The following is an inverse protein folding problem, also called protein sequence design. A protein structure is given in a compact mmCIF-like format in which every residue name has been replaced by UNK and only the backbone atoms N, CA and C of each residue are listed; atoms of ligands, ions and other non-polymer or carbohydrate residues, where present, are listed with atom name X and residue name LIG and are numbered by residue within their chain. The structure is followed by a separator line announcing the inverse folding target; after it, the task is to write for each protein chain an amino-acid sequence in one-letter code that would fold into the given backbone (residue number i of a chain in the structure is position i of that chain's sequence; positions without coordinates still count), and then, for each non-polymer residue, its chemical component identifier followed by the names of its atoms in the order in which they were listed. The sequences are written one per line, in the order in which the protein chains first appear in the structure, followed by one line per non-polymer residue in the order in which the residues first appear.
data_IF_132676146792
#
_entry.id   IF_132676146792
#
_cell.length_a   1.000
_cell.length_b   1.000
_cell.length_c   1.000
_cell.angle_alpha   90.00
_cell.angle_beta   90.00
_cell.angle_gamma   90.00
#
_symmetry.space_group_name_H-M   'P 1'
#
loop_
_entity.id
_entity.type
_entity.pdbx_description
1 polymer ?
#
# COMPACT_ATOMS: atom_id res chain seq x y z
N UNK A 1 -18.71 -27.23 5.12
CA UNK A 1 -17.19 -26.57 6.20
C UNK A 1 -17.91 -26.11 7.62
N UNK A 2 -17.21 -26.94 8.40
CA UNK A 2 -17.34 -27.07 9.79
C UNK A 2 -17.66 -25.57 10.80
N UNK A 3 -18.98 -25.37 11.79
CA UNK A 3 -18.66 -24.12 12.30
C UNK A 3 -17.54 -24.10 13.27
N UNK A 4 -16.48 -24.45 13.38
CA UNK A 4 -15.74 -24.08 13.82
C UNK A 4 -14.88 -23.74 12.77
N UNK A 5 -15.10 -23.84 11.39
CA UNK A 5 -13.77 -23.51 10.31
C UNK A 5 -14.17 -22.25 10.38
N UNK A 6 -15.55 -22.07 10.14
CA UNK A 6 -16.07 -20.60 9.61
C UNK A 6 -15.77 -19.51 10.86
N UNK A 7 -15.99 -19.87 11.95
CA UNK A 7 -15.80 -18.86 13.39
C UNK A 7 -14.04 -18.94 13.39
N UNK A 8 -13.15 -20.02 13.08
CA UNK A 8 -11.74 -19.15 12.98
C UNK A 8 -11.79 -18.27 11.84
N UNK A 9 -11.95 -18.76 10.63
CA UNK A 9 -11.93 -17.79 9.70
C UNK A 9 -12.42 -15.88 9.86
N UNK A 10 -13.17 -15.97 10.48
CA UNK A 10 -14.10 -14.83 11.38
C UNK A 10 -12.98 -14.12 12.22
N UNK A 11 -12.06 -14.77 13.14
CA UNK A 11 -11.29 -14.94 14.11
C UNK A 11 -10.43 -14.60 13.22
N UNK A 12 -9.46 -14.88 12.45
CA UNK A 12 -9.00 -14.48 11.93
C UNK A 12 -8.48 -13.24 10.95
N UNK A 13 -10.11 -12.29 10.94
CA UNK A 13 -9.98 -11.06 10.30
C UNK A 13 -9.29 -10.00 11.53
N UNK A 14 -9.19 -10.46 13.00
CA UNK A 14 -8.58 -9.80 14.10
C UNK A 14 -7.45 -9.32 13.64
N UNK A 15 -6.76 -8.50 14.19
CA UNK A 15 -5.50 -8.50 14.50
C UNK A 15 -4.57 -9.27 15.69
N UNK A 16 -3.36 -9.48 15.25
CA UNK A 16 -2.92 -11.04 15.55
C UNK A 16 -2.63 -10.80 16.91
N UNK A 17 -2.50 -9.77 17.77
CA UNK A 17 -1.85 -9.49 19.35
C UNK A 17 -3.55 -9.57 19.78
N UNK A 18 -4.69 -9.32 19.09
CA UNK A 18 -6.19 -9.46 19.57
C UNK A 18 -6.32 -10.96 19.65
N UNK A 19 -6.16 -11.86 18.60
CA UNK A 19 -6.26 -13.30 18.60
C UNK A 19 -5.27 -13.87 19.38
N UNK A 20 -4.16 -13.74 19.41
CA UNK A 20 -3.61 -14.54 20.50
C UNK A 20 -3.84 -14.51 21.89
N UNK A 21 -5.00 -13.00 22.19
CA UNK A 21 -5.08 -13.02 23.59
C UNK A 21 -6.53 -13.25 23.73
N UNK A 22 -7.70 -13.18 22.80
CA UNK A 22 -8.95 -13.27 22.90
C UNK A 22 -9.19 -14.04 21.54
N UNK A 23 -9.03 -14.85 20.96
CA UNK A 23 -9.37 -15.60 20.05
C UNK A 23 -9.87 -16.97 20.10
N UNK A 24 -9.12 -17.22 20.90
CA UNK A 24 -9.89 -18.96 21.50
C UNK A 24 -11.33 -18.79 22.13
N UNK A 25 -11.12 -17.99 23.05
CA UNK A 25 -12.48 -17.43 23.58
C UNK A 25 -13.71 -16.94 22.44
N UNK A 26 -13.36 -16.15 21.45
CA UNK A 26 -14.29 -15.95 20.97
C UNK A 26 -14.46 -16.98 19.81
N UNK A 27 -13.74 -17.84 19.44
CA UNK A 27 -14.01 -18.77 18.85
C UNK A 27 -15.26 -20.02 18.77
N UNK A 28 -14.90 -20.24 20.64
CA UNK A 28 -15.84 -20.64 21.71
C UNK A 28 -17.11 -20.24 21.33
N UNK A 29 -17.35 -18.63 21.55
CA UNK A 29 -17.93 -18.13 21.72
C UNK A 29 -19.01 -18.14 20.37
N UNK A 30 -18.41 -18.33 18.92
CA UNK A 30 -18.70 -17.96 17.99
C UNK A 30 -19.69 -19.45 17.00
N UNK A 31 -18.83 -20.41 17.98
CA UNK A 31 -19.20 -21.88 18.28
C UNK A 31 -20.29 -22.08 19.32
N UNK A 32 -20.64 -21.68 20.19
CA UNK A 32 -22.13 -22.09 20.98
C UNK A 32 -23.26 -20.86 20.45
N UNK A 33 -22.78 -19.31 19.51
CA UNK A 33 -24.38 -18.93 19.30
C UNK A 33 -24.39 -19.64 17.55
N UNK A 34 -23.04 -20.04 16.88
CA UNK A 34 -23.24 -20.27 15.27
C UNK A 34 -23.11 -18.73 14.88
N UNK A 35 -22.48 -19.31 13.24
CA UNK A 35 -21.74 -18.39 12.86
C UNK A 35 -23.26 -18.42 11.72
N UNK A 36 -23.59 -16.85 11.96
CA UNK A 36 -24.97 -16.56 11.02
C UNK A 36 -24.76 -15.76 9.93
N UNK A 37 -25.12 -14.72 9.19
CA UNK A 37 -25.16 -13.60 8.43
C UNK A 37 -24.92 -12.63 9.41
N UNK A 38 -25.59 -12.23 10.11
CA UNK A 38 -25.74 -11.28 11.20
C UNK A 38 -24.22 -11.19 11.97
N UNK A 39 -23.76 -12.02 12.28
CA UNK A 39 -22.51 -12.67 13.09
C UNK A 39 -21.59 -12.16 12.25
N UNK A 40 -21.50 -12.19 10.82
CA UNK A 40 -20.25 -11.70 10.07
C UNK A 40 -20.59 -10.51 9.47
N UNK A 41 -21.56 -9.95 9.69
CA UNK A 41 -22.12 -8.29 9.43
C UNK A 41 -21.37 -7.53 10.68
N UNK A 42 -22.26 -7.97 11.97
CA UNK A 42 -21.05 -7.52 13.30
C UNK A 42 -19.81 -7.55 13.14
N UNK A 43 -19.16 -8.33 12.84
CA UNK A 43 -17.40 -9.06 13.47
C UNK A 43 -16.99 -8.23 11.89
N UNK A 44 -17.62 -8.10 10.59
CA UNK A 44 -16.20 -7.71 9.98
C UNK A 44 -16.22 -5.80 10.66
N UNK A 45 -16.88 -5.08 10.60
CA UNK A 45 -16.80 -3.86 11.60
C UNK A 45 -16.19 -3.64 12.28
N UNK A 46 -16.57 -5.20 13.65
CA UNK A 46 -15.60 -4.46 14.32
C UNK A 46 -13.93 -4.36 14.37
N UNK A 47 -13.98 -6.24 13.95
CA UNK A 47 -12.28 -6.59 13.17
C UNK A 47 -11.77 -4.79 12.84
N UNK A 48 -12.41 -4.29 11.66
CA UNK A 48 -11.92 -3.00 10.94
C UNK A 48 -11.72 -1.49 12.24
N UNK A 49 -12.73 -1.77 13.10
CA UNK A 49 -12.51 -1.40 14.02
C UNK A 49 -11.38 -1.56 14.74
N UNK A 50 -11.30 -2.68 15.19
CA UNK A 50 -9.71 -3.23 16.06
C UNK A 50 -8.61 -2.98 15.37
N UNK A 51 -8.65 -2.90 13.73
CA UNK A 51 -7.51 -2.57 13.13
C UNK A 51 -6.93 -0.75 13.04
N UNK A 52 -8.28 -0.06 12.84
CA UNK A 52 -8.01 1.64 12.88
C UNK A 52 -7.82 1.47 14.20
N UNK A 53 -8.51 1.41 15.21
CA UNK A 53 -8.26 1.64 17.14
C UNK A 53 -7.61 0.50 17.38
N UNK A 54 -6.31 -0.25 17.30
CA UNK A 54 -5.73 -0.88 17.94
C UNK A 54 -5.93 -0.41 20.15
N UNK A 55 -5.86 -1.31 20.19
CA UNK A 55 -6.20 -1.71 22.04
C UNK A 55 -4.59 -1.23 22.06
N UNK A 56 -4.12 -0.12 22.92
CA UNK A 56 -2.65 0.57 23.30
C UNK A 56 -1.81 -0.78 23.96
N UNK A 57 -2.78 -1.63 25.54
CA UNK A 57 -2.26 -2.32 25.93
C UNK A 57 -2.13 -4.26 25.38
N UNK A 58 -2.74 -3.86 24.27
CA UNK A 58 -2.53 -5.53 23.59
C UNK A 58 -1.14 -5.09 22.19
N UNK A 59 -0.92 -4.37 22.02
CA UNK A 59 0.63 -3.88 21.00
C UNK A 59 1.37 -3.32 21.36
N UNK A 60 2.44 -4.58 20.90
CA UNK A 60 3.97 -4.11 21.63
C UNK A 60 4.32 -3.11 20.54
N UNK A 61 5.12 -2.10 20.91
CA UNK A 61 5.49 -0.89 20.40
C UNK A 61 6.52 -1.39 18.53
N UNK A 62 7.27 -2.07 18.76
CA UNK A 62 8.07 -2.58 17.94
C UNK A 62 6.97 -3.42 16.57
N UNK A 63 6.04 -3.91 17.51
CA UNK A 63 4.52 -4.41 16.30
C UNK A 63 4.05 -3.38 15.86
N UNK A 64 3.60 -2.37 16.42
CA UNK A 64 3.25 -1.17 15.49
C UNK A 64 3.69 -0.38 14.45
N UNK A 65 5.08 -0.66 15.33
CA UNK A 65 6.19 0.12 14.07
C UNK A 65 5.95 -1.36 12.94
N UNK A 66 6.28 -1.98 13.14
CA UNK A 66 6.15 -3.22 11.76
C UNK A 66 4.76 -3.14 10.96
N UNK A 67 3.91 -2.79 11.75
CA UNK A 67 2.30 -2.90 11.07
C UNK A 67 2.52 -1.37 10.20
N UNK A 68 3.38 -0.41 10.29
CA UNK A 68 3.15 0.84 9.97
C UNK A 68 3.91 1.05 8.46
N UNK A 69 5.23 -0.07 8.70
CA UNK A 69 6.26 0.02 7.92
C UNK A 69 5.62 -0.75 6.51
N UNK A 70 4.29 -1.96 7.16
CA UNK A 70 4.13 -2.85 5.97
C UNK A 70 2.29 -1.67 5.57
N UNK A 71 1.62 -1.03 6.16
CA UNK A 71 0.95 -0.15 5.49
C UNK A 71 1.29 1.01 4.84
N UNK A 72 2.35 1.48 5.09
CA UNK A 72 3.18 2.53 3.96
C UNK A 72 3.46 1.55 2.81
N UNK A 73 4.12 0.56 2.72
CA UNK A 73 4.91 0.15 1.75
C UNK A 73 3.32 -0.55 0.90
N UNK A 74 2.47 -0.80 1.52
CA UNK A 74 1.34 -1.67 0.75
C UNK A 74 0.46 -0.60 0.13
N UNK A 75 0.38 1.02 1.16
CA UNK A 75 -0.16 1.80 0.18
C UNK A 75 0.69 2.65 -0.68
N UNK A 76 2.29 2.29 -0.40
CA UNK A 76 3.05 3.29 -1.99
C UNK A 76 2.95 2.28 -3.11
N UNK A 77 2.84 0.49 -2.87
CA UNK A 77 2.48 -0.22 -4.45
C UNK A 77 1.24 0.35 -5.03
N UNK A 78 0.35 0.56 -4.06
CA UNK A 78 -0.88 0.70 -4.82
C UNK A 78 -1.16 2.25 -5.37
N UNK A 79 -0.43 3.22 -4.58
CA UNK A 79 -0.41 4.61 -5.56
C UNK A 79 0.51 4.21 -6.72
N UNK A 80 1.50 3.42 -6.68
CA UNK A 80 2.44 3.26 -7.74
C UNK A 80 1.73 2.22 -8.86
N UNK A 81 0.85 1.49 -8.81
CA UNK A 81 0.01 0.67 -9.69
C UNK A 81 -0.52 1.55 -10.19
N UNK A 82 -1.81 2.66 -9.21
CA UNK A 82 -2.31 3.47 -9.51
C UNK A 82 -1.99 4.46 -10.84
N UNK A 83 -0.74 4.72 -10.31
CA UNK A 83 -0.27 6.32 -11.45
C UNK A 83 0.78 5.69 -12.75
N UNK A 84 0.96 3.95 -12.66
CA UNK A 84 1.29 3.65 -14.11
C UNK A 84 0.34 3.29 -14.51
N UNK A 85 -0.77 2.66 -14.13
CA UNK A 85 -2.29 2.24 -14.84
C UNK A 85 -3.00 3.64 -15.48
N UNK A 86 -2.67 4.84 -14.80
CA UNK A 86 -3.08 6.29 -14.56
C UNK A 86 -2.06 6.64 -16.19
N UNK A 87 -1.16 6.59 -16.29
CA UNK A 87 -0.17 6.98 -17.34
C UNK A 87 -0.84 6.80 -18.67
N UNK A 88 -0.82 4.81 -18.80
CA UNK A 88 -1.10 4.34 -19.72
C UNK A 88 -2.46 4.68 -20.29
N UNK A 89 -3.19 5.45 -19.73
CA UNK A 89 -4.46 5.83 -19.76
C UNK A 89 -4.46 7.14 -20.36
N UNK A 90 -3.76 7.95 -20.58
CA UNK A 90 -3.69 9.19 -20.40
C UNK A 90 -2.30 9.40 -21.43
N UNK A 91 -1.46 8.67 -21.82
CA UNK A 91 -0.16 8.63 -22.59
C UNK A 91 -0.22 9.36 -23.59
N UNK A 92 -1.73 9.54 -24.52
CA UNK A 92 -1.94 10.08 -25.84
C UNK A 92 -1.50 11.78 -25.61
N UNK A 93 -0.71 12.08 -26.36
CA UNK A 93 -0.07 13.79 -26.37
C UNK A 93 -1.41 14.54 -26.99
N UNK A 94 -1.99 15.51 -26.36
CA UNK A 94 -2.77 16.06 -27.08
C UNK A 94 -1.96 16.86 -28.35
N UNK A 95 -2.34 16.77 -29.26
CA UNK A 95 -1.36 16.96 -30.60
C UNK A 95 -1.58 18.82 -30.22
N UNK A 96 -0.10 19.65 -30.23
CA UNK A 96 0.32 20.81 -30.32
C UNK A 96 0.24 21.56 -28.59
N UNK A 97 0.59 20.42 -27.44
CA UNK A 97 0.76 21.40 -26.60
C UNK A 97 2.20 20.64 -25.87
N UNK A 98 3.14 21.71 -25.69
CA UNK A 98 4.31 21.56 -24.89
C UNK A 98 4.19 21.73 -23.80
N UNK A 99 3.42 22.34 -22.61
CA UNK A 99 3.26 23.35 -21.62
C UNK A 99 2.68 21.45 -20.69
N UNK A 100 2.36 20.48 -21.64
CA UNK A 100 1.86 19.29 -20.27
C UNK A 100 3.49 18.55 -20.17
N UNK A 101 4.48 18.95 -21.04
CA UNK A 101 5.65 18.11 -20.52
C UNK A 101 6.47 18.60 -19.08
N UNK A 102 6.36 19.82 -18.71
CA UNK A 102 7.03 20.38 -17.61
C UNK A 102 6.55 19.32 -16.43
N UNK A 103 5.04 19.58 -16.39
CA UNK A 103 4.29 18.62 -15.36
C UNK A 103 4.82 17.22 -15.03
N UNK A 104 4.65 16.34 -16.71
CA UNK A 104 4.71 15.12 -16.77
C UNK A 104 6.45 14.75 -16.23
N UNK A 105 7.35 15.75 -16.47
CA UNK A 105 9.12 15.48 -16.41
C UNK A 105 8.87 15.53 -15.00
N UNK A 106 8.42 16.50 -14.21
CA UNK A 106 7.97 16.23 -13.07
C UNK A 106 7.91 15.10 -12.25
N UNK A 107 6.36 15.05 -12.49
CA UNK A 107 5.64 13.69 -12.15
C UNK A 107 6.69 12.46 -12.22
N UNK A 108 7.52 11.95 -12.99
CA UNK A 108 8.50 11.19 -13.51
C UNK A 108 9.71 11.08 -12.66
N UNK A 109 10.30 12.28 -12.48
CA UNK A 109 10.99 12.53 -11.68
C UNK A 109 10.65 12.21 -9.80
N UNK A 110 9.85 13.07 -9.60
CA UNK A 110 9.28 12.56 -8.65
C UNK A 110 8.70 11.09 -7.86
N UNK A 111 8.40 10.54 -8.93
CA UNK A 111 8.08 9.40 -9.18
C UNK A 111 9.39 8.06 -8.85
N UNK A 112 10.62 8.32 -9.90
CA UNK A 112 11.28 7.46 -9.45
C UNK A 112 12.60 8.08 -8.73
N UNK A 113 12.49 9.46 -7.84
CA UNK A 113 13.27 9.88 -6.24
C UNK A 113 12.32 8.81 -5.58
N UNK A 114 10.75 8.69 -5.35
CA UNK A 114 10.59 8.12 -4.51
C UNK A 114 10.49 6.53 -4.51
N UNK A 115 10.42 6.13 -5.37
CA UNK A 115 11.07 4.25 -5.55
C UNK A 115 12.10 4.19 -5.49
N UNK A 116 13.42 5.42 -5.44
CA UNK A 116 14.86 5.21 -4.86
C UNK A 116 15.06 5.43 -3.09
N UNK A 117 13.94 5.86 -2.85
CA UNK A 117 14.03 6.82 -1.45
C UNK A 117 13.38 5.54 -0.57
N UNK A 118 12.40 4.49 -1.19
CA UNK A 118 12.19 3.07 -0.46
C UNK A 118 12.79 2.35 -0.86
N UNK A 119 13.38 2.08 -1.79
CA UNK A 119 14.55 0.69 -1.64
C UNK A 119 15.97 1.43 -0.59
N UNK A 120 16.55 2.45 -1.07
CA UNK A 120 17.76 3.19 -0.44
C UNK A 120 17.43 3.11 1.20
N UNK A 121 16.35 3.54 1.63
CA UNK A 121 15.57 3.82 3.35
C UNK A 121 15.43 1.90 3.62
N UNK A 122 14.94 0.68 2.49
CA UNK A 122 14.83 -0.36 3.15
C UNK A 122 15.84 -1.36 3.35
N UNK A 123 16.83 -0.42 2.83
CA UNK A 123 18.15 -1.34 2.77
C UNK A 123 18.74 -1.95 4.13
N UNK A 124 18.99 -0.73 4.87
CA UNK A 124 19.06 -0.92 6.37
C UNK A 124 18.50 -2.20 7.38
N UNK A 125 17.03 -2.20 7.06
CA UNK A 125 16.21 -2.75 7.53
C UNK A 125 16.32 -4.31 6.97
N UNK A 126 16.55 -4.23 5.36
CA UNK A 126 16.79 -5.66 5.10
C UNK A 126 17.91 -6.53 5.34
N UNK A 127 18.87 -5.40 5.41
CA UNK A 127 20.58 -5.64 6.15
C UNK A 127 20.22 -6.27 7.42
N UNK A 128 19.62 -5.79 8.70
CA UNK A 128 19.24 -6.13 10.17
C UNK A 128 18.60 -7.46 9.72
N UNK A 129 17.37 -8.02 8.97
CA UNK A 129 17.01 -8.70 8.68
C UNK A 129 17.47 -9.38 8.24
N UNK A 130 18.53 -9.80 7.27
CA UNK A 130 19.11 -10.67 7.43
C UNK A 130 20.66 -11.18 7.94
N UNK A 131 20.97 -10.50 8.97
CA UNK A 131 21.97 -10.30 9.62
C UNK A 131 21.35 -11.25 10.67
N UNK A 132 20.03 -10.84 11.59
CA UNK A 132 19.37 -11.41 12.54
C UNK A 132 18.64 -13.04 12.47
N UNK A 133 18.54 -13.12 10.92
CA UNK A 133 17.94 -14.50 10.73
C UNK A 133 18.59 -15.33 10.42
N UNK A 134 20.04 -15.03 10.82
CA UNK A 134 20.99 -16.05 10.24
C UNK A 134 20.93 -17.13 8.82
N UNK A 135 20.56 -16.18 8.04
CA UNK A 135 20.72 -16.75 6.28
C UNK A 135 19.58 -17.94 6.23
N UNK A 136 18.53 -17.67 7.15
CA UNK A 136 17.44 -19.09 6.62
C UNK A 136 16.85 -18.27 5.66
N UNK A 137 16.68 -19.17 4.11
CA UNK A 137 17.01 -18.92 2.95
C UNK A 137 14.88 -18.79 2.90
N UNK A 138 14.23 -18.95 3.72
CA UNK A 138 12.93 -18.68 3.82
C UNK A 138 12.44 -17.36 4.38
N UNK A 139 13.41 -16.95 5.12
CA UNK A 139 13.12 -15.58 5.41
C UNK A 139 13.54 -14.19 4.50
N UNK A 140 14.82 -14.97 3.92
CA UNK A 140 15.22 -14.09 2.64
C UNK A 140 14.45 -14.04 1.51
N UNK A 141 13.95 -14.83 0.75
CA UNK A 141 12.89 -14.91 0.25
C UNK A 141 11.81 -14.12 -0.16
N UNK A 142 11.03 -13.58 1.57
CA UNK A 142 10.00 -13.10 1.76
C UNK A 142 10.54 -11.93 1.73
N UNK A 143 11.52 -10.99 2.28
CA UNK A 143 12.31 -10.18 1.66
C UNK A 143 11.90 -9.41 -0.19
N UNK A 144 12.02 -11.00 -0.85
CA UNK A 144 12.03 -10.45 -2.55
C UNK A 144 10.89 -10.64 -2.66
N UNK A 145 9.65 -11.25 -1.90
CA UNK A 145 8.37 -11.06 -2.45
C UNK A 145 8.11 -9.36 -2.60
N UNK A 146 8.24 -8.22 -2.38
CA UNK A 146 8.11 -7.13 -3.03
C UNK A 146 8.53 -6.74 -3.83
N UNK A 147 9.60 -7.20 -4.74
CA UNK A 147 10.42 -6.77 -6.02
C UNK A 147 9.90 -7.75 -6.90
N UNK A 148 9.59 -9.08 -6.28
CA UNK A 148 9.13 -9.77 -7.24
C UNK A 148 7.25 -9.45 -7.78
N UNK A 149 6.55 -9.38 -6.87
CA UNK A 149 5.34 -8.74 -7.00
C UNK A 149 5.78 -7.37 -7.85
N UNK A 150 5.93 -6.51 -7.58
CA UNK A 150 5.95 -5.77 -8.53
C UNK A 150 6.34 -5.53 -9.54
N UNK A 151 7.78 -6.12 -10.01
CA UNK A 151 8.19 -6.29 -11.31
C UNK A 151 6.86 -7.56 -12.11
N UNK A 152 6.28 -8.56 -11.44
CA UNK A 152 5.04 -9.11 -12.04
C UNK A 152 4.40 -8.69 -12.40
N UNK A 153 3.90 -7.61 -11.23
CA UNK A 153 2.52 -6.85 -11.73
C UNK A 153 2.97 -5.85 -12.94
N UNK A 154 4.03 -5.38 -13.01
CA UNK A 154 4.87 -4.22 -14.45
C UNK A 154 4.71 -4.84 -15.50
N UNK A 155 5.43 -5.90 -15.12
CA UNK A 155 5.42 -6.94 -16.53
C UNK A 155 4.23 -7.10 -17.04
N UNK A 156 3.36 -7.66 -16.31
CA UNK A 156 1.55 -7.63 -16.80
C UNK A 156 1.25 -7.19 -17.52
N UNK A 157 0.93 -5.67 -16.98
CA UNK A 157 0.64 -4.07 -17.32
C UNK A 157 1.11 -3.74 -18.53
N UNK A 158 2.23 -4.17 -18.38
CA UNK A 158 3.19 -3.42 -19.93
C UNK A 158 2.57 -4.76 -21.06
N UNK A 159 2.32 -6.02 -20.53
CA UNK A 159 2.31 -7.20 -21.72
C UNK A 159 0.32 -6.65 -21.87
N UNK A 160 -0.37 -6.27 -20.94
CA UNK A 160 -1.98 -6.20 -21.42
C UNK A 160 -2.29 -4.85 -21.92
N UNK A 161 -1.56 -3.98 -21.73
CA UNK A 161 -1.13 -2.61 -22.84
C UNK A 161 -0.98 -2.90 -24.31
N UNK A 162 -0.05 -3.57 -24.13
CA UNK A 162 0.80 -3.77 -25.13
C UNK A 162 0.09 -4.70 -26.67
N UNK A 163 -0.96 -5.98 -25.55
CA UNK A 163 -1.48 -6.85 -26.60
C UNK A 163 -2.78 -6.55 -26.58
N UNK A 164 -3.51 -5.82 -25.69
CA UNK A 164 -5.49 -5.05 -25.79
C UNK A 164 -5.08 -4.29 -26.62
N UNK A 165 -5.83 -4.47 -28.03
CA UNK A 165 -6.08 -3.65 -29.12
C UNK A 165 -6.57 -1.68 -28.43
N UNK A 166 -5.77 -1.12 -28.64
CA UNK A 166 -6.15 0.42 -28.59
C UNK A 166 -7.68 0.68 -28.98
N UNK A 167 -8.50 1.03 -28.64
CA UNK A 167 -9.96 1.53 -28.96
C UNK A 167 -9.93 2.59 -29.71
N UNK A 168 -9.99 2.94 -31.26
CA UNK A 168 -9.71 3.95 -32.04
C UNK A 168 -10.23 5.24 -31.68
N UNK A 169 -10.74 5.03 -30.39
CA UNK A 169 -11.70 6.96 -29.83
C UNK A 169 -10.86 7.23 -29.09
N UNK A 170 -10.22 8.25 -29.22
CA UNK A 170 -9.26 9.11 -28.31
C UNK A 170 -9.80 9.12 -27.15
N UNK A 171 -9.54 8.73 -26.29
CA UNK A 171 -9.54 8.87 -24.67
C UNK A 171 -10.52 7.45 -23.94
N UNK A 172 -10.63 6.83 -24.70
CA UNK A 172 -11.33 5.25 -24.37
C UNK A 172 -10.49 4.35 -24.11
N UNK A 173 -9.05 4.44 -23.47
CA UNK A 173 -7.72 3.44 -23.54
C UNK A 173 -7.76 1.84 -23.42
N UNK A 174 -7.56 1.19 -22.41
CA UNK A 174 -7.69 -0.22 -22.27
C UNK A 174 -9.24 -0.18 -21.88
N UNK A 175 -9.96 -0.09 -21.95
CA UNK A 175 -11.46 0.33 -21.32
C UNK A 175 -11.47 -0.05 -20.21
N UNK A 176 -12.92 -0.11 -19.56
CA UNK A 176 -12.77 -0.02 -18.53
C UNK A 176 -12.85 -1.74 -17.21
N UNK A 177 -13.45 -2.81 -18.36
CA UNK A 177 -13.18 -4.01 -17.84
C UNK A 177 -11.54 -4.18 -17.90
N UNK A 178 -10.52 -4.02 -18.63
CA UNK A 178 -9.11 -3.93 -17.75
C UNK A 178 -8.45 -3.10 -17.03
N UNK A 179 -9.09 -2.47 -16.96
CA UNK A 179 -8.70 -0.91 -15.96
C UNK A 179 -9.16 -1.79 -14.49
N UNK A 180 -9.94 -2.32 -14.31
CA UNK A 180 -10.62 -2.83 -13.09
C UNK A 180 -9.91 -4.08 -12.86
N UNK A 181 -9.73 -4.92 -13.66
CA UNK A 181 -8.55 -5.75 -13.49
C UNK A 181 -7.25 -5.65 -13.24
N UNK A 182 -6.81 -4.81 -13.95
CA UNK A 182 -5.43 -4.34 -13.58
C UNK A 182 -5.39 -3.67 -12.35
N UNK A 183 -6.51 -2.97 -12.16
CA UNK A 183 -6.09 -2.34 -11.04
C UNK A 183 -6.38 -3.77 -9.43
N UNK A 184 -7.22 -4.34 -9.53
CA UNK A 184 -7.67 -6.18 -8.97
C UNK A 184 -6.66 -6.74 -8.68
N UNK A 185 -5.42 -7.02 -9.65
CA UNK A 185 -3.89 -7.46 -9.69
C UNK A 185 -2.98 -6.23 -9.48
N UNK A 186 -3.07 -4.99 -9.57
CA UNK A 186 -2.15 -4.28 -8.64
C UNK A 186 -2.53 -4.26 -6.93
N UNK A 187 -3.53 -4.23 -6.92
CA UNK A 187 -4.03 -4.36 -5.41
C UNK A 187 -3.50 -6.06 -4.64
N UNK A 188 -3.44 -7.11 -5.60
CA UNK A 188 -3.19 -8.64 -5.13
C UNK A 188 -1.15 -8.26 -5.28
N UNK A 189 -1.02 -7.97 -6.33
CA UNK A 189 0.65 -7.70 -6.06
C UNK A 189 0.57 -7.01 -4.67
N UNK A 190 -0.07 -5.63 -4.26
CA UNK A 190 0.13 -4.90 -3.15
C UNK A 190 0.21 -5.70 -1.99
N UNK A 191 -0.63 -6.50 -2.09
CA UNK A 191 -0.94 -7.38 -0.61
C UNK A 191 0.07 -8.68 -0.41
N UNK A 192 0.34 -8.98 -2.17
CA UNK A 192 1.62 -9.99 -1.38
C UNK A 192 2.97 -9.13 -0.95
N UNK A 193 3.48 -7.90 -1.84
CA UNK A 193 4.54 -7.56 -1.73
C UNK A 193 4.52 -6.67 0.22
N UNK A 194 3.21 -7.12 0.47
CA UNK A 194 3.01 -6.14 1.84
C UNK A 194 3.63 -7.51 3.03
N UNK A 195 2.77 -8.49 2.71
CA UNK A 195 2.77 -9.48 2.97
C UNK A 195 4.22 -10.36 3.40
N UNK A 196 4.87 -10.50 2.49
CA UNK A 196 6.73 -10.76 2.60
C UNK A 196 7.09 -10.17 3.62
N UNK A 197 7.45 -8.97 3.69
CA UNK A 197 8.45 -8.76 4.55
C UNK A 197 7.44 -8.03 6.31
N UNK A 198 6.30 -8.29 6.30
CA UNK A 198 4.76 -8.62 7.68
C UNK A 198 5.94 -9.69 7.96
N UNK A 199 6.06 -10.91 7.06
CA UNK A 199 6.13 -12.31 7.43
C UNK A 199 7.29 -12.41 8.38
N UNK A 200 8.33 -11.49 7.59
CA UNK A 200 10.01 -11.32 7.56
C UNK A 200 10.15 -10.52 8.99
N UNK A 201 9.64 -9.84 9.20
CA UNK A 201 9.60 -8.97 10.77
C UNK A 201 8.83 -9.36 11.41
N UNK A 202 7.94 -10.48 11.73
CA UNK A 202 7.06 -11.46 12.41
C UNK A 202 8.19 -12.20 13.03
N UNK A 203 8.50 -12.54 11.89
CA UNK A 203 10.28 -13.77 12.33
C UNK A 203 11.42 -13.33 13.01
N UNK A 204 11.77 -12.02 12.81
CA UNK A 204 12.89 -11.87 13.40
C UNK A 204 12.76 -10.56 14.10
N UNK A 205 12.93 -10.20 15.52
CA UNK A 205 12.83 -9.14 16.20
C UNK A 205 14.24 -8.21 16.14
N UNK A 206 13.40 -7.08 15.03
CA UNK A 206 14.22 -5.73 14.56
C UNK A 206 14.46 -4.39 15.09
N UNK A 207 14.51 -4.05 15.90
CA UNK A 207 14.36 -2.89 16.45
C UNK A 207 15.21 -1.56 16.55
N UNK A 208 14.96 -0.12 16.67
CA UNK A 208 15.79 0.80 16.58
C UNK A 208 16.08 1.58 15.38
N UNK A 209 16.74 1.62 15.41
CA UNK A 209 17.74 2.96 13.98
C UNK A 209 17.30 2.35 12.79
N UNK A 210 17.36 0.83 12.31
CA UNK A 210 16.75 0.85 11.12
C UNK A 210 15.46 0.83 10.57
N UNK A 211 14.99 0.73 11.56
CA UNK A 211 12.81 0.56 11.58
C UNK A 211 13.01 2.12 11.51
N UNK A 212 13.56 3.14 11.69
CA UNK A 212 13.64 4.66 11.70
C UNK A 212 13.56 4.94 10.53
N UNK A 213 14.54 4.74 9.90
CA UNK A 213 15.30 5.46 9.06
C UNK A 213 14.05 4.46 7.53
N UNK A 214 13.98 3.10 7.73
CA UNK A 214 12.75 2.61 7.00
C UNK A 214 11.83 3.35 6.89
N UNK A 215 10.83 4.23 8.09
CA UNK A 215 9.66 4.70 8.42
C UNK A 215 10.16 6.13 7.76
N UNK A 216 10.84 6.58 8.08
CA UNK A 216 11.37 8.30 7.34
C UNK A 216 11.73 7.96 6.22
N UNK A 217 12.17 7.03 5.58
CA UNK A 217 12.14 6.91 3.79
C UNK A 217 10.81 6.60 3.46
N UNK A 218 9.94 5.53 4.04
CA UNK A 218 8.47 6.05 3.92
C UNK A 218 8.16 7.26 3.72
N UNK A 219 8.08 7.79 4.93
CA UNK A 219 7.36 9.39 5.04
C UNK A 219 7.48 10.67 3.78
N UNK A 220 9.35 10.21 3.28
CA UNK A 220 9.56 11.15 2.23
C UNK A 220 9.43 10.79 0.98
N UNK A 221 9.26 9.49 1.06
CA UNK A 221 8.55 8.56 -0.59
C UNK A 221 7.21 8.66 -0.92
N UNK A 222 6.60 9.06 0.40
CA UNK A 222 4.95 9.50 0.40
C UNK A 222 4.50 11.06 0.15
N UNK A 223 5.24 11.60 0.41
CA UNK A 223 5.27 12.88 -0.41
C UNK A 223 5.46 13.13 -1.44
N UNK A 224 6.69 12.36 -2.20
CA UNK A 224 7.33 12.41 -2.79
C UNK A 224 6.14 11.97 -4.39
N UNK A 225 5.38 10.72 -4.10
CA UNK A 225 4.88 10.04 -4.71
C UNK A 225 3.42 10.70 -4.97
N UNK A 226 2.65 11.93 -3.83
CA UNK A 226 1.69 12.67 -3.63
C UNK A 226 1.54 13.73 -4.64
N UNK A 227 3.37 14.26 -4.56
CA UNK A 227 3.57 15.06 -5.46
C UNK A 227 3.69 14.94 -7.28
N UNK A 228 3.89 14.11 -7.18
CA UNK A 228 4.03 12.90 -8.73
C UNK A 228 2.47 12.84 -8.71
N UNK A 229 1.61 12.43 -8.01
CA UNK A 229 0.15 12.46 -8.11
C UNK A 229 -0.59 13.39 -8.81
N UNK A 230 0.02 14.21 -7.69
CA UNK A 230 -1.00 16.07 -7.95
C UNK A 230 -0.47 16.25 -8.82
N UNK A 231 0.71 16.45 -9.48
CA UNK A 231 1.33 16.80 -10.68
C UNK A 231 0.93 16.27 -12.22
N UNK A 232 0.75 14.80 -12.15
CA UNK A 232 0.69 13.84 -13.00
C UNK A 232 -1.40 14.70 -13.39
N UNK A 233 -1.89 14.30 -12.54
CA UNK A 233 -3.47 15.13 -12.30
C UNK A 233 -3.61 16.73 -13.41
N UNK A 234 -2.77 17.18 -12.31
CA UNK A 234 -2.70 18.67 -13.19
C UNK A 234 -2.36 18.64 -14.56
N UNK A 235 -1.84 17.55 -15.14
CA UNK A 235 -1.25 17.85 -16.58
C UNK A 235 -2.34 17.69 -17.59
N UNK A 236 -3.08 16.27 -16.82
CA UNK A 236 -4.38 16.63 -17.63
C UNK A 236 -5.57 17.11 -17.11
N UNK A 237 -5.90 18.06 -16.33
CA UNK A 237 -6.79 18.53 -15.59
C UNK A 237 -6.68 20.06 -16.30
N UNK A 238 -5.22 20.67 -16.53
CA UNK A 238 -5.56 21.77 -16.72
C UNK A 238 -5.95 22.19 -18.51
N UNK A 239 -4.98 21.07 -19.52
CA UNK A 239 -5.46 21.63 -20.80
C UNK A 239 -6.96 21.28 -21.06
N UNK A 240 -6.93 20.42 -20.25
CA UNK A 240 -9.01 19.93 -20.25
C UNK A 240 -9.90 21.35 -19.81
N UNK A 241 -9.31 21.77 -18.96
CA UNK A 241 -9.75 22.96 -18.01
C UNK A 241 -9.65 24.67 -19.32
N UNK A 242 -8.85 24.72 -19.88
CA UNK A 242 -8.17 25.59 -20.50
C UNK A 242 -9.19 25.51 -21.79
N UNK A 243 -8.78 24.27 -22.91
CA UNK A 243 -9.48 23.60 -23.81
C UNK A 243 -10.99 22.91 -23.44
N UNK A 244 -11.90 22.98 -23.23
CA UNK A 244 -13.15 22.32 -23.12
C UNK A 244 -13.71 21.54 -24.50
N UNK A 245 -12.96 20.77 -25.46
CA UNK A 245 -13.55 20.27 -26.58
C UNK A 245 -14.35 19.85 -26.98
N UNK A 246 -15.22 19.38 -25.40
CA UNK A 246 -16.52 18.93 -25.12
C UNK A 246 -17.29 18.92 -24.34
N UNK A 247 -18.43 19.50 -23.99
CA UNK A 247 -19.30 19.98 -22.76
C UNK A 247 -20.03 18.27 -22.53
N UNK A 248 -19.50 17.89 -21.30
CA UNK A 248 -20.11 17.26 -20.86
C UNK A 248 -19.28 16.33 -19.73
N UNK A 249 -17.65 15.82 -20.26
CA UNK A 249 -17.36 14.55 -19.68
C UNK A 249 -16.14 14.72 -19.13
N UNK A 250 -16.19 15.99 -18.15
CA UNK A 250 -14.66 15.17 -16.67
C UNK A 250 -15.14 13.76 -16.79
N UNK A 251 -14.06 12.66 -17.19
CA UNK A 251 -15.06 11.46 -17.42
C UNK A 251 -14.69 11.51 -15.29
N UNK A 252 -15.92 11.01 -15.01
CA UNK A 252 -16.36 10.26 -13.84
C UNK A 252 -15.04 9.37 -13.32
N UNK A 253 -14.27 8.80 -14.01
CA UNK A 253 -12.88 7.59 -14.12
C UNK A 253 -12.25 8.73 -13.50
N UNK A 254 -11.81 9.83 -14.21
CA UNK A 254 -10.92 10.90 -13.32
C UNK A 254 -10.82 11.10 -11.85
N UNK A 255 -12.21 11.42 -11.51
CA UNK A 255 -12.73 11.98 -10.18
C UNK A 255 -12.80 10.87 -9.78
N UNK A 256 -13.10 9.22 -9.72
CA UNK A 256 -12.86 8.02 -9.25
C UNK A 256 -11.26 7.69 -8.62
N UNK A 257 -10.59 8.32 -9.96
CA UNK A 257 -9.45 7.77 -9.45
C UNK A 257 -8.69 8.74 -8.99
N UNK A 258 -8.51 10.04 -8.77
CA UNK A 258 -7.92 10.93 -7.75
C UNK A 258 -8.95 10.74 -6.46
N UNK A 259 -9.98 10.88 -6.43
CA UNK A 259 -10.11 10.45 -4.87
C UNK A 259 -9.83 9.11 -4.25
N UNK A 260 -9.95 7.88 -4.84
CA UNK A 260 -8.91 6.37 -4.69
C UNK A 260 -7.76 7.19 -4.32
N UNK A 261 -6.46 7.42 -5.27
CA UNK A 261 -5.15 8.17 -4.73
C UNK A 261 -5.44 8.74 -3.39
N UNK A 262 -6.35 10.10 -3.43
CA UNK A 262 -5.92 10.80 -2.63
C UNK A 262 -6.26 10.05 -0.97
N UNK A 263 -6.88 8.71 -1.37
CA UNK A 263 -7.63 7.97 0.18
C UNK A 263 -6.37 7.27 0.17
N UNK A 264 -5.70 6.80 -0.62
CA UNK A 264 -4.65 5.75 -0.27
C UNK A 264 -2.64 6.59 0.24
N UNK A 265 -3.04 7.74 -0.04
CA UNK A 265 -2.36 9.44 0.05
C UNK A 265 -2.39 9.50 1.62
N UNK A 266 -3.30 9.50 2.18
CA UNK A 266 -3.84 9.79 3.66
C UNK A 266 -3.39 8.78 4.51
N UNK A 267 -3.93 6.99 4.15
CA UNK A 267 -4.07 5.95 4.61
C UNK A 267 -2.04 5.66 4.78
N UNK A 268 -1.43 6.29 3.82
CA UNK A 268 0.39 6.21 3.84
C UNK A 268 0.66 6.94 4.79
N UNK A 269 -0.34 8.39 4.55
CA UNK A 269 0.61 9.28 5.45
C UNK A 269 0.28 9.34 6.94
N UNK A 270 -0.80 8.88 7.23
CA UNK A 270 -1.46 8.66 8.73
C UNK A 270 -0.33 6.99 9.17
N UNK A 271 -0.40 6.31 8.24
CA UNK A 271 0.65 5.08 8.76
C UNK A 271 1.78 5.46 9.12
N UNK A 272 2.39 6.46 8.26
CA UNK A 272 3.72 6.96 8.70
C UNK A 272 4.15 8.02 9.87
N UNK A 273 2.97 8.97 9.77
CA UNK A 273 2.70 9.55 11.38
C UNK A 273 2.79 8.68 12.67
N UNK A 274 1.75 8.29 12.35
CA UNK A 274 1.61 7.14 13.85
C UNK A 274 2.84 6.37 13.76
N UNK A 275 3.59 5.99 12.92
CA UNK A 275 4.89 5.25 13.20
C UNK A 275 6.23 6.15 13.66
N UNK A 276 6.13 7.10 13.38
CA UNK A 276 7.33 8.18 13.39
C UNK A 276 7.09 8.63 14.92
N UNK A 277 5.84 9.11 15.10
CA UNK A 277 5.31 9.39 16.55
C UNK A 277 5.50 7.67 17.63
N UNK A 278 4.99 6.65 17.31
CA UNK A 278 5.48 5.62 17.77
C UNK A 278 7.39 5.17 18.21
N UNK A 279 8.08 6.24 17.06
CA UNK A 279 9.59 5.75 17.28
C UNK A 279 10.12 7.06 18.19
N UNK A 280 9.76 8.47 18.45
CA UNK A 280 10.01 8.87 19.36
C UNK A 280 9.60 9.37 20.60
N UNK A 281 8.63 8.40 21.32
CA UNK A 281 8.04 8.74 22.16
C UNK A 281 9.41 7.00 23.28
N UNK A 282 10.53 7.07 22.78
CA UNK A 282 11.19 6.10 23.38
C UNK A 282 12.09 6.87 24.06
N UNK A 283 11.89 6.71 25.60
CA UNK A 283 12.86 6.98 26.42
C UNK A 283 13.85 6.53 26.36
N UNK A 284 14.85 7.17 26.39
CA UNK A 284 16.14 6.78 25.66
C UNK A 284 16.91 5.51 27.35
N UNK A 285 16.70 4.20 26.72
CA UNK A 285 16.99 3.33 27.47
C UNK A 285 18.76 3.62 27.41
N UNK A 286 18.97 4.10 28.37
CA UNK A 286 20.97 3.78 28.85
C UNK A 286 21.74 4.71 28.09
N UNK A 287 21.79 6.27 28.29
CA UNK A 287 23.01 6.81 28.85
C UNK A 287 23.20 6.47 30.59
N UNK A 288 23.94 5.54 30.51
CA UNK A 288 24.65 5.76 32.31
C UNK A 288 23.81 5.27 33.32
N UNK A 289 24.35 3.71 33.40
CA UNK A 289 24.41 3.51 34.87
C UNK A 289 25.40 2.64 34.56
N UNK A 290 26.89 3.33 34.40
CA UNK A 290 28.32 2.71 34.59
C UNK A 290 29.05 3.88 36.07
#
# INVERSE_FOLDING_TARGET
MSCRRRAAALVALYPPAWRDRYGQEFVALLEDTGVQLRQVLDVLPAAARAWIRPAAHLHDRAARMRASVTATLFAWVTVVAGAVVFGQLHDDPAPGFPAGGGLRALSVACAVASASLVVLGGMPLAGAVVRASGRRVRTIAALGVPVVAAAGFLTLAAAVTRLVPHSPRPGTGVGATWFLALTAVGCAAALAAAAGPASALRRTPVAGRPLVLALAAGAGATVLIATATTSGLAAVLVPAAVWPSTPGDLPTTLLAYGAGMALTLVVAATSCVRGLRAAASSPGSGRGQG
#
